data_IF_307357833795
#
_entry.id   IF_307357833795
#
_cell.length_a   1.000
_cell.length_b   1.000
_cell.length_c   1.000
_cell.angle_alpha   90.00
_cell.angle_beta   90.00
_cell.angle_gamma   90.00
#
_symmetry.space_group_name_H-M   'P 1'
#
loop_
_entity.id
_entity.type
_entity.pdbx_description
1 polymer ?
#
# COMPACT_ATOMS: atom_id res chain seq x y z
N UNK A 1 -22.67 7.86 0.38
CA UNK A 1 -22.75 8.02 -0.82
C UNK A 1 -21.53 8.53 -1.61
N UNK A 2 -20.88 9.74 -1.37
CA UNK A 2 -19.29 10.06 -1.64
C UNK A 2 -18.34 8.70 -2.36
N UNK A 3 -18.70 7.55 -0.90
CA UNK A 3 -17.73 6.74 -1.66
C UNK A 3 -18.08 5.15 -2.47
N UNK A 4 -19.47 5.52 -2.82
CA UNK A 4 -20.13 4.74 -4.02
C UNK A 4 -19.61 5.77 -5.58
N UNK A 5 -19.63 7.26 -5.26
CA UNK A 5 -19.26 7.58 -6.49
C UNK A 5 -17.52 7.63 -6.35
N UNK A 6 -17.32 7.30 -5.23
CA UNK A 6 -15.24 7.08 -5.80
C UNK A 6 -15.13 6.09 -6.50
N UNK A 7 -16.28 4.95 -5.68
CA UNK A 7 -15.63 3.33 -6.45
C UNK A 7 -16.24 3.51 -7.90
N UNK A 8 -17.20 3.82 -8.06
CA UNK A 8 -17.73 4.11 -9.59
C UNK A 8 -16.84 4.67 -10.20
N UNK A 9 -16.10 5.62 -9.88
CA UNK A 9 -15.31 6.55 -10.89
C UNK A 9 -13.58 5.68 -11.05
N UNK A 10 -13.73 4.32 -10.52
CA UNK A 10 -12.14 3.51 -9.99
C UNK A 10 -11.69 3.12 -8.97
N UNK A 11 -11.58 4.03 -8.10
CA UNK A 11 -10.73 4.48 -7.32
C UNK A 11 -11.17 2.97 -6.12
N UNK A 12 -10.61 2.14 -5.75
CA UNK A 12 -10.69 1.21 -4.91
C UNK A 12 -11.38 1.52 -3.51
N UNK A 13 -12.03 0.88 -3.04
CA UNK A 13 -12.54 1.12 -1.85
C UNK A 13 -12.07 1.07 -0.41
N UNK A 14 -11.22 1.91 0.22
CA UNK A 14 -10.83 1.61 1.30
C UNK A 14 -11.86 1.18 2.44
N UNK A 15 -13.23 1.61 2.42
CA UNK A 15 -14.19 1.20 3.29
C UNK A 15 -14.51 -0.28 3.15
N UNK A 16 -14.68 -0.97 4.10
CA UNK A 16 -14.78 -2.87 3.67
C UNK A 16 -16.36 -2.89 3.88
N UNK A 17 -17.26 -1.79 4.40
CA UNK A 17 -19.11 -1.69 4.06
C UNK A 17 -19.30 -1.37 2.32
N UNK A 18 -18.10 -0.97 1.42
CA UNK A 18 -18.67 -0.51 -0.17
C UNK A 18 -18.18 -1.65 -0.78
N UNK A 19 -17.23 -2.44 -0.51
CA UNK A 19 -17.15 -3.39 -1.77
C UNK A 19 -18.35 -4.22 -2.06
N UNK A 20 -19.20 -4.75 -1.31
CA UNK A 20 -20.78 -5.21 -1.53
C UNK A 20 -21.18 -4.90 -2.68
N UNK A 21 -21.46 -3.28 -2.05
CA UNK A 21 -22.28 -2.73 -2.85
C UNK A 21 -21.35 -2.63 -4.87
N UNK A 22 -19.79 -2.28 -4.57
CA UNK A 22 -19.16 -2.46 -5.88
C UNK A 22 -18.84 -3.59 -6.74
N UNK A 23 -19.23 -4.91 -5.78
CA UNK A 23 -19.36 -6.23 -6.80
C UNK A 23 -20.64 -6.11 -6.85
N UNK A 24 -21.65 -5.74 -6.61
CA UNK A 24 -23.13 -5.86 -7.08
C UNK A 24 -23.38 -5.01 -8.66
N UNK A 25 -22.48 -3.86 -8.79
CA UNK A 25 -22.82 -2.92 -9.38
C UNK A 25 -21.76 -3.76 -10.65
N UNK A 26 -20.52 -4.69 -10.39
CA UNK A 26 -19.79 -5.65 -11.45
C UNK A 26 -20.48 -6.53 -11.73
N UNK A 27 -21.75 -7.29 -11.38
CA UNK A 27 -21.77 -8.77 -11.27
C UNK A 27 -22.03 -8.76 -13.31
N UNK A 28 -22.41 -7.85 -13.58
CA UNK A 28 -22.75 -8.34 -15.12
C UNK A 28 -21.47 -8.30 -16.23
N UNK A 29 -20.09 -7.70 -15.74
CA UNK A 29 -18.82 -8.51 -16.22
C UNK A 29 -18.45 -9.07 -15.07
N UNK A 30 -17.68 -10.32 -15.91
CA UNK A 30 -16.93 -11.33 -14.91
C UNK A 30 -15.89 -10.75 -14.57
N UNK A 31 -14.92 -10.22 -15.59
CA UNK A 31 -13.88 -9.99 -14.96
C UNK A 31 -13.50 -8.67 -14.55
N UNK A 32 -14.50 -7.87 -14.51
CA UNK A 32 -14.49 -6.30 -13.22
C UNK A 32 -14.83 -7.23 -11.84
N UNK A 33 -15.69 -8.22 -11.78
CA UNK A 33 -16.42 -8.87 -10.92
C UNK A 33 -14.60 -10.11 -10.59
N UNK A 34 -14.27 -10.27 -10.90
CA UNK A 34 -13.23 -11.01 -10.28
C UNK A 34 -11.94 -9.87 -9.94
N UNK A 35 -11.60 -8.92 -10.59
CA UNK A 35 -10.58 -8.09 -10.23
C UNK A 35 -11.51 -7.43 -9.01
N UNK A 36 -12.30 -6.91 -8.82
CA UNK A 36 -12.23 -6.81 -7.32
C UNK A 36 -12.66 -7.65 -6.56
N UNK A 37 -13.02 -8.44 -6.46
CA UNK A 37 -12.85 -9.63 -5.82
C UNK A 37 -11.27 -10.32 -5.52
N UNK A 38 -10.51 -10.32 -6.46
CA UNK A 38 -8.83 -9.93 -5.98
C UNK A 38 -8.58 -9.24 -5.26
N UNK A 39 -8.94 -7.39 -4.86
CA UNK A 39 -8.57 -6.20 -4.86
C UNK A 39 -9.41 -6.32 -3.33
N UNK A 40 -10.36 -6.73 -3.24
CA UNK A 40 -10.72 -7.14 -1.62
C UNK A 40 -10.12 -7.86 -0.97
N UNK A 41 -9.63 -8.81 -1.44
CA UNK A 41 -8.91 -10.00 -0.62
C UNK A 41 -7.28 -9.39 0.20
N UNK A 42 -6.92 -8.83 -1.36
CA UNK A 42 -5.53 -7.74 -1.14
C UNK A 42 -5.59 -6.63 -0.24
N UNK A 43 -6.72 -5.84 0.20
CA UNK A 43 -6.72 -4.86 1.05
C UNK A 43 -7.02 -5.14 2.09
N UNK A 44 -7.08 -6.24 2.57
CA UNK A 44 -7.13 -7.69 3.96
C UNK A 44 -5.94 -7.63 4.50
N UNK A 45 -4.86 -6.95 3.80
CA UNK A 45 -3.33 -7.15 4.44
C UNK A 45 -3.19 -5.69 3.84
N UNK A 46 -3.51 -4.71 3.49
CA UNK A 46 -3.03 -3.34 3.19
C UNK A 46 -3.12 -2.26 4.81
N UNK A 47 -2.10 -1.86 5.00
CA UNK A 47 -1.55 -1.62 6.18
C UNK A 47 -1.69 0.09 5.65
N UNK A 48 -2.02 0.95 6.01
CA UNK A 48 -1.94 2.51 5.91
C UNK A 48 -0.98 3.40 6.35
N UNK A 49 -0.20 3.88 5.46
CA UNK A 49 1.08 4.56 5.78
C UNK A 49 0.98 5.02 7.05
N UNK A 50 1.69 5.04 8.09
CA UNK A 50 1.98 5.87 8.97
C UNK A 50 1.39 7.13 8.78
N UNK A 51 0.42 7.90 9.50
CA UNK A 51 0.34 9.88 9.26
C UNK A 51 1.41 10.28 10.32
N UNK A 52 2.61 9.89 10.45
CA UNK A 52 3.66 10.65 10.66
C UNK A 52 4.28 11.71 9.41
N UNK A 53 4.43 12.95 10.16
CA UNK A 53 4.94 13.58 9.15
C UNK A 53 6.24 13.32 8.42
N UNK A 54 6.82 12.49 9.05
CA UNK A 54 8.27 11.94 8.61
C UNK A 54 8.30 10.35 7.64
N UNK A 55 6.97 10.25 7.27
CA UNK A 55 6.38 9.26 6.62
C UNK A 55 7.70 9.28 4.81
N UNK A 56 7.65 10.28 4.43
CA UNK A 56 8.46 10.91 3.30
C UNK A 56 9.68 10.50 3.70
N UNK A 57 10.50 11.41 4.61
CA UNK A 57 11.56 10.87 4.61
C UNK A 57 12.28 9.69 4.84
N UNK A 58 11.56 8.60 5.52
CA UNK A 58 11.70 7.48 5.69
C UNK A 58 11.56 6.66 4.52
N UNK A 59 10.74 6.90 3.97
CA UNK A 59 10.37 5.59 2.77
C UNK A 59 11.77 6.23 1.48
N UNK A 60 11.97 7.96 1.66
CA UNK A 60 13.19 8.03 0.93
C UNK A 60 14.40 7.46 1.18
N UNK A 61 14.62 7.37 2.98
CA UNK A 61 15.52 6.31 3.32
C UNK A 61 15.76 4.61 3.01
N UNK A 62 14.18 4.10 2.83
CA UNK A 62 14.15 2.75 2.65
C UNK A 62 14.46 2.92 1.23
N UNK A 63 13.90 3.22 0.40
CA UNK A 63 13.85 2.67 -1.08
C UNK A 63 15.32 2.21 -1.57
N UNK A 64 16.45 3.19 -1.47
CA UNK A 64 17.61 3.48 -1.83
C UNK A 64 18.24 1.99 -1.47
N UNK A 65 17.93 1.73 -0.20
CA UNK A 65 18.32 0.32 0.34
C UNK A 65 18.19 -0.82 -0.24
N UNK A 66 16.74 -1.17 -0.44
CA UNK A 66 16.03 -1.70 -1.27
C UNK A 66 16.18 -2.65 -2.58
N UNK A 67 16.66 -1.19 -3.19
CA UNK A 67 17.14 -1.15 -4.36
C UNK A 67 18.69 -2.01 -4.95
N UNK A 68 19.49 -1.09 -3.87
CA UNK A 68 20.78 -1.82 -3.56
C UNK A 68 20.88 -3.90 -3.30
N UNK A 69 20.15 -3.85 -2.34
CA UNK A 69 19.77 -5.57 -2.33
C UNK A 69 19.25 -6.03 -3.80
N UNK A 70 18.59 -5.39 -4.70
CA UNK A 70 17.77 -5.64 -5.94
C UNK A 70 19.34 -5.88 -6.19
N UNK A 71 19.84 -4.86 -6.58
CA UNK A 71 20.87 -4.77 -7.81
C UNK A 71 22.23 -5.58 -7.07
N UNK A 72 22.14 -6.66 -6.20
CA UNK A 72 23.56 -7.30 -5.65
C UNK A 72 24.69 -6.64 -4.75
N UNK A 73 24.27 -4.88 -4.23
CA UNK A 73 25.10 -4.35 -3.64
C UNK A 73 25.50 -4.25 -2.17
N UNK A 74 24.03 -5.13 -2.09
CA UNK A 74 23.71 -5.63 -0.41
C UNK A 74 22.89 -6.73 -0.32
N UNK A 75 23.37 -7.91 0.38
CA UNK A 75 22.44 -8.43 0.61
C UNK A 75 20.80 -8.00 1.36
N UNK A 76 19.60 -9.22 1.16
CA UNK A 76 18.76 -8.29 1.88
C UNK A 76 18.45 -8.27 3.19
N UNK A 77 19.60 -8.93 4.12
CA UNK A 77 20.01 -8.98 5.44
C UNK A 77 20.29 -7.19 5.75
N UNK A 78 21.33 -6.74 5.06
CA UNK A 78 22.33 -5.34 5.04
C UNK A 78 20.81 -4.37 4.82
N UNK A 79 20.36 -4.73 3.59
CA UNK A 79 19.75 -3.21 3.20
C UNK A 79 18.84 -3.20 4.26
N UNK A 80 17.38 -4.27 4.83
CA UNK A 80 16.93 -4.58 5.82
C UNK A 80 17.15 -4.01 7.11
N UNK A 81 18.43 -4.41 7.14
CA UNK A 81 18.83 -3.88 8.62
C UNK A 81 19.65 -2.45 8.57
N UNK A 82 20.23 -1.25 7.69
CA UNK A 82 20.68 -0.58 7.04
C UNK A 82 19.52 0.45 7.25
N UNK A 83 18.35 0.14 6.33
CA UNK A 83 16.67 0.81 6.56
C UNK A 83 16.31 1.20 7.29
N UNK A 84 16.12 -0.01 8.84
CA UNK A 84 15.81 -0.30 9.65
C UNK A 84 16.32 1.18 10.41
N UNK A 85 17.69 1.32 10.62
CA UNK A 85 18.73 2.19 11.15
C UNK A 85 18.69 3.43 10.72
N UNK A 86 18.26 3.75 9.80
CA UNK A 86 17.94 4.75 9.03
C UNK A 86 16.35 5.81 9.59
N UNK A 87 15.60 4.98 9.01
CA UNK A 87 14.20 5.08 9.44
C UNK A 87 14.40 5.44 10.96
N UNK A 88 14.58 5.12 12.02
CA UNK A 88 14.89 4.96 13.26
C UNK A 88 15.17 6.42 13.74
N UNK A 89 16.63 6.55 12.96
CA UNK A 89 17.33 8.07 12.89
C UNK A 89 16.20 9.49 13.04
N UNK A 90 15.72 9.23 11.71
CA UNK A 90 15.03 10.13 11.17
C UNK A 90 14.13 10.48 12.53
N UNK A 91 13.40 9.39 12.91
CA UNK A 91 12.32 9.07 14.36
C UNK A 91 13.00 9.98 15.21
N UNK A 92 14.46 9.92 15.54
CA UNK A 92 15.09 10.27 16.99
C UNK A 92 15.12 11.98 16.73
N UNK A 93 15.65 12.25 15.30
CA UNK A 93 16.18 13.87 15.14
C UNK A 93 14.45 14.52 14.60
N UNK A 94 13.43 14.16 14.75
CA UNK A 94 12.24 14.66 14.82
C UNK A 94 11.67 15.09 16.39
#
# INVERSE_FOLDING_TARGET
>A
DSQKLEAAAGPLPTRTKVWEWDLEQAKSDPYKTEVLQAFQQAAQNAFAVPQTPESIEISNAVYPELQAAILGDKTSKQALDDAAAKATQILQDA
#
